data_IF_500920195777
#
_entry.id   IF_500920195777
#
_cell.length_a   1.000
_cell.length_b   1.000
_cell.length_c   1.000
_cell.angle_alpha   90.00
_cell.angle_beta   90.00
_cell.angle_gamma   90.00
#
_symmetry.space_group_name_H-M   'P 1'
#
loop_
_entity.id
_entity.type
_entity.pdbx_description
1 polymer ?
#
# COMPACT_ATOMS: atom_id res chain seq x y z
N UNK A 1 -0.57 -12.45 0.90
CA UNK A 1 -0.19 -11.54 0.05
C UNK A 1 -1.54 -11.09 -1.10
N UNK A 2 -1.83 -10.46 -1.48
CA UNK A 2 -2.53 -10.52 -2.59
C UNK A 2 -2.62 -9.45 -3.66
N UNK A 3 -2.30 -9.67 -5.31
CA UNK A 3 -1.44 -8.94 -6.04
C UNK A 3 -2.66 -9.49 -7.76
N UNK A 4 -2.59 -8.21 -7.91
CA UNK A 4 -3.43 -8.53 -9.77
C UNK A 4 -2.50 -8.99 -10.81
N UNK A 5 -1.78 -7.66 -10.43
CA UNK A 5 -0.50 -7.22 -11.28
C UNK A 5 0.25 -8.09 -12.44
N UNK A 6 0.29 -8.82 -13.92
CA UNK A 6 1.46 -9.83 -14.20
C UNK A 6 2.58 -9.37 -13.65
N UNK A 7 2.82 -7.97 -13.99
CA UNK A 7 4.00 -7.37 -13.65
C UNK A 7 4.54 -7.93 -12.21
N UNK A 8 4.07 -7.18 -11.13
CA UNK A 8 4.45 -7.52 -9.95
C UNK A 8 4.17 -9.17 -9.32
N UNK A 9 3.65 -9.73 -9.80
CA UNK A 9 3.36 -11.46 -9.51
C UNK A 9 4.74 -11.77 -10.16
N UNK A 10 5.28 -11.72 -11.54
CA UNK A 10 7.04 -12.43 -12.18
C UNK A 10 7.57 -11.74 -10.84
N UNK A 11 8.17 -10.58 -10.78
CA UNK A 11 8.96 -9.96 -10.33
C UNK A 11 9.09 -10.47 -8.66
N UNK A 12 7.92 -10.58 -7.95
CA UNK A 12 7.74 -11.38 -6.63
C UNK A 12 8.03 -13.06 -6.50
N UNK A 13 7.86 -13.77 -7.90
CA UNK A 13 8.04 -15.17 -7.96
C UNK A 13 9.72 -15.31 -8.23
N UNK A 14 9.93 -14.13 -8.84
CA UNK A 14 11.53 -13.89 -9.34
C UNK A 14 12.52 -13.71 -8.00
N UNK A 15 11.60 -12.42 -7.00
CA UNK A 15 12.34 -12.56 -5.63
C UNK A 15 12.37 -13.98 -4.48
N UNK A 16 11.38 -14.22 -4.91
CA UNK A 16 11.08 -15.74 -4.06
C UNK A 16 11.93 -17.17 -4.45
N UNK A 17 12.78 -16.75 -6.02
CA UNK A 17 13.32 -18.27 -6.35
C UNK A 17 15.12 -17.50 -5.88
N UNK A 18 15.10 -16.26 -5.02
CA UNK A 18 17.09 -16.00 -4.89
C UNK A 18 16.67 -16.92 -3.33
N UNK A 19 18.03 -16.97 -3.44
CA UNK A 19 18.48 -17.75 -2.16
C UNK A 19 20.18 -17.36 -1.51
N UNK A 20 20.16 -16.19 -2.17
CA UNK A 20 21.61 -14.88 -1.48
C UNK A 20 21.25 -13.71 -1.48
N UNK A 21 21.40 -12.44 -0.47
CA UNK A 21 21.40 -11.46 -0.40
C UNK A 21 21.99 -10.66 -1.38
N UNK A 22 21.89 -9.72 -1.81
CA UNK A 22 22.80 -8.60 -2.68
C UNK A 22 23.32 -9.49 -4.25
N UNK A 23 22.61 -10.20 -4.68
CA UNK A 23 23.35 -11.64 -5.30
C UNK A 23 22.93 -10.96 -6.82
N UNK A 24 22.18 -10.09 -7.01
CA UNK A 24 21.75 -9.80 -8.24
C UNK A 24 21.57 -8.13 -8.70
N UNK A 25 21.68 -7.49 -9.65
CA UNK A 25 22.38 -6.69 -10.06
C UNK A 25 21.07 -5.50 -11.20
N UNK A 26 20.71 -4.57 -10.42
CA UNK A 26 20.07 -3.38 -11.36
C UNK A 26 20.19 -2.25 -11.89
N UNK A 27 19.74 -1.66 -13.00
CA UNK A 27 19.85 0.07 -13.31
C UNK A 27 18.69 0.79 -12.92
N UNK A 28 18.30 0.79 -12.01
CA UNK A 28 16.29 1.64 -11.52
C UNK A 28 16.66 3.04 -12.07
N UNK A 29 17.35 3.52 -12.46
CA UNK A 29 17.32 5.08 -12.93
C UNK A 29 17.91 5.23 -14.27
N UNK A 30 18.22 4.29 -14.66
CA UNK A 30 18.63 4.40 -16.47
C UNK A 30 17.82 5.20 -17.63
N UNK A 31 16.71 4.75 -17.27
CA UNK A 31 15.45 5.40 -18.01
C UNK A 31 14.45 7.18 -17.80
N UNK A 32 15.18 7.25 -16.67
CA UNK A 32 14.74 8.84 -16.40
C UNK A 32 15.89 10.11 -16.81
N UNK A 33 16.07 10.42 -17.81
CA UNK A 33 16.99 11.11 -18.07
C UNK A 33 17.69 12.20 -17.42
N UNK A 34 16.27 13.32 -16.64
CA UNK A 34 16.40 14.29 -16.23
C UNK A 34 16.43 14.60 -14.31
N UNK A 35 17.11 15.53 -13.53
CA UNK A 35 16.85 15.34 -12.56
C UNK A 35 18.12 14.45 -12.03
N UNK A 36 18.82 14.33 -12.46
CA UNK A 36 20.38 13.73 -12.05
C UNK A 36 21.33 14.89 -12.25
N UNK A 37 22.19 14.71 -10.38
CA UNK A 37 23.01 15.36 -10.76
C UNK A 37 24.41 14.89 -11.02
N UNK A 38 24.47 13.97 -11.66
CA UNK A 38 25.66 13.29 -12.29
C UNK A 38 24.93 11.86 -13.38
N UNK A 39 26.04 12.01 -14.61
CA UNK A 39 25.73 10.84 -15.13
C UNK A 39 25.83 9.43 -14.55
N UNK A 40 26.87 9.43 -13.82
CA UNK A 40 27.41 8.12 -12.58
C UNK A 40 25.93 8.12 -12.48
N UNK A 41 25.37 8.36 -11.61
CA UNK A 41 24.01 8.75 -10.89
C UNK A 41 22.94 8.13 -11.55
N UNK A 42 22.54 8.67 -12.84
CA UNK A 42 21.61 8.03 -14.21
C UNK A 42 22.30 6.51 -14.05
N UNK A 43 23.31 6.13 -14.00
CA UNK A 43 23.99 4.84 -14.57
C UNK A 43 24.30 3.90 -13.46
N UNK A 44 24.11 4.57 -12.33
CA UNK A 44 24.26 3.52 -11.23
C UNK A 44 23.60 2.56 -11.10
N UNK A 45 24.26 1.65 -10.52
CA UNK A 45 23.76 -0.24 -10.01
C UNK A 45 23.27 -0.17 -8.86
N UNK A 46 22.26 -0.95 -8.43
CA UNK A 46 21.47 -1.36 -6.89
C UNK A 46 21.59 -2.82 -7.15
N UNK A 47 22.04 -3.50 -5.97
CA UNK A 47 21.91 -4.72 -5.57
C UNK A 47 21.05 -5.52 -4.88
N UNK A 48 20.51 -6.49 -5.00
CA UNK A 48 19.34 -6.92 -4.45
C UNK A 48 18.98 -8.52 -4.17
N UNK A 49 18.57 -9.68 -3.26
CA UNK A 49 17.67 -8.58 -2.71
C UNK A 49 18.37 -8.65 -1.49
N UNK A 50 18.38 -7.48 -0.62
CA UNK A 50 18.60 -7.07 0.78
C UNK A 50 18.30 -7.93 1.76
N UNK A 51 17.27 -8.52 1.85
CA UNK A 51 16.58 -9.72 2.79
C UNK A 51 15.65 -10.81 1.46
N UNK A 52 15.66 -12.02 2.32
CA UNK A 52 15.36 -13.07 1.56
C UNK A 52 13.73 -13.36 1.59
N UNK A 53 12.81 -13.52 0.68
CA UNK A 53 11.60 -13.90 0.41
C UNK A 53 11.49 -14.90 2.08
N UNK A 54 10.37 -14.79 2.69
CA UNK A 54 9.74 -15.76 3.82
C UNK A 54 9.31 -16.86 3.05
N UNK A 55 9.31 -17.86 3.40
CA UNK A 55 8.54 -19.23 2.29
C UNK A 55 7.13 -19.04 3.19
N UNK A 56 6.45 -18.54 4.27
CA UNK A 56 5.85 -18.66 5.49
C UNK A 56 4.62 -17.28 4.63
N UNK A 57 5.23 -16.79 3.36
CA UNK A 57 4.03 -15.82 2.86
C UNK A 57 3.38 -16.24 1.66
N UNK A 58 2.38 -16.90 1.62
CA UNK A 58 1.44 -17.15 1.00
C UNK A 58 1.21 -15.48 -0.16
N UNK A 59 1.30 -15.82 -1.61
CA UNK A 59 0.86 -14.83 -2.53
C UNK A 59 -0.46 -15.52 -3.64
N UNK A 60 -1.40 -14.78 -3.24
CA UNK A 60 -2.49 -14.96 -3.85
C UNK A 60 -2.74 -14.02 -5.34
N UNK A 61 -2.37 -14.63 -6.18
CA UNK A 61 -2.87 -13.79 -7.80
C UNK A 61 -4.24 -13.87 -7.71
N UNK A 62 -4.52 -12.53 -8.27
CA UNK A 62 -5.80 -12.17 -8.40
C UNK A 62 -6.22 -10.36 -7.95
N UNK A 63 -8.02 -10.34 -8.74
CA UNK A 63 -8.33 -9.15 -8.17
C UNK A 63 -9.27 -9.42 -6.80
N UNK A 64 -8.46 -8.46 -5.99
CA UNK A 64 -9.01 -8.50 -4.63
C UNK A 64 -9.85 -8.66 -3.59
N UNK A 65 -11.26 -7.97 -5.18
CA UNK A 65 -12.53 -7.98 -4.68
C UNK A 65 -13.38 -9.68 -5.37
N UNK A 66 -12.88 -10.66 -6.19
CA UNK A 66 -13.37 -11.17 -6.37
C UNK A 66 -12.77 -12.69 -6.17
N UNK A 67 -10.78 -12.70 -5.60
CA UNK A 67 -10.21 -14.02 -5.77
C UNK A 67 -10.62 -14.72 -4.42
N UNK A 68 -10.94 -13.50 -3.39
CA UNK A 68 -12.00 -14.02 -1.75
C UNK A 68 -12.81 -13.82 -1.72
N UNK A 69 -13.82 -14.64 -2.77
CA UNK A 69 -15.17 -14.55 -2.71
C UNK A 69 -15.75 -15.63 -1.53
N UNK A 70 -15.19 -16.36 -1.44
CA UNK A 70 -15.53 -17.82 -0.36
C UNK A 70 -14.74 -17.48 1.11
N UNK A 71 -13.83 -16.39 1.32
CA UNK A 71 -13.79 -15.95 1.99
C UNK A 71 -14.59 -14.82 3.18
N UNK A 72 -15.00 -15.33 4.38
CA UNK A 72 -15.72 -14.62 4.97
C UNK A 72 -15.45 -14.32 6.82
N UNK A 73 -15.07 -13.44 7.56
CA UNK A 73 -14.72 -13.88 8.76
C UNK A 73 -13.28 -13.98 9.01
N UNK A 74 -12.49 -14.35 8.08
CA UNK A 74 -11.14 -15.29 8.24
C UNK A 74 -10.04 -14.60 8.33
N UNK A 75 -9.80 -13.03 8.24
CA UNK A 75 -8.53 -12.44 8.72
C UNK A 75 -9.23 -11.57 10.22
N UNK A 76 -7.94 -12.02 10.51
CA UNK A 76 -7.37 -11.24 12.38
C UNK A 76 -7.18 -9.85 11.58
N UNK A 77 -6.31 -9.45 10.36
CA UNK A 77 -5.75 -8.16 10.55
C UNK A 77 -5.54 -8.43 8.78
N UNK A 78 -6.14 -6.77 8.24
CA UNK A 78 -5.86 -6.58 6.73
C UNK A 78 -5.22 -5.20 6.76
N UNK A 79 -4.16 -5.55 5.91
CA UNK A 79 -3.24 -4.16 5.90
C UNK A 79 -2.93 -3.47 4.78
N UNK A 80 -3.69 -2.00 4.65
CA UNK A 80 -3.59 -1.68 2.85
C UNK A 80 -2.31 -0.58 2.98
N UNK A 81 -1.08 -0.91 2.16
CA UNK A 81 -0.25 0.28 1.65
C UNK A 81 -0.17 0.62 0.33
N UNK A 82 -0.67 1.45 -0.10
CA UNK A 82 -0.98 2.60 -1.39
C UNK A 82 -1.48 1.73 -1.94
N UNK A 83 -2.64 1.22 -1.69
CA UNK A 83 -3.53 0.63 -1.97
C UNK A 83 -5.26 0.99 -2.21
N UNK A 84 -5.45 1.63 -1.48
CA UNK A 84 -7.02 1.77 -1.65
C UNK A 84 -7.79 2.96 -2.78
N UNK A 85 -6.60 3.47 -2.85
CA UNK A 85 -6.48 4.08 -4.08
C UNK A 85 -6.29 3.81 -5.43
N UNK A 86 -6.14 2.46 -5.61
CA UNK A 86 -6.07 1.76 -6.70
C UNK A 86 -8.00 1.53 -7.53
N UNK A 87 -8.91 1.32 -6.25
CA UNK A 87 -10.06 1.37 -6.59
C UNK A 87 -10.41 1.97 -7.42
N UNK A 88 -11.57 1.57 -8.53
CA UNK A 88 -12.49 1.97 -9.94
C UNK A 88 -13.56 2.29 -8.85
N UNK A 89 -14.12 1.41 -7.91
CA UNK A 89 -14.83 1.76 -6.54
C UNK A 89 -14.54 1.73 -5.15
N UNK A 90 -14.27 2.04 -4.63
CA UNK A 90 -13.87 2.65 -3.26
C UNK A 90 -15.28 1.97 -2.37
N UNK A 91 -15.74 1.72 -2.63
CA UNK A 91 -17.22 1.26 -1.53
C UNK A 91 -16.53 -0.16 -1.72
N UNK A 92 -16.60 -0.81 -2.97
CA UNK A 92 -16.27 -2.51 -2.94
C UNK A 92 -15.54 -3.13 -2.50
N UNK A 93 -13.96 -1.95 -1.99
CA UNK A 93 -12.96 -2.59 -1.70
C UNK A 93 -13.33 -2.37 0.05
N UNK A 94 -13.83 -1.18 0.22
CA UNK A 94 -14.57 -1.33 2.23
C UNK A 94 -15.11 -2.43 2.19
N UNK A 95 -16.17 -2.46 1.77
CA UNK A 95 -17.02 -3.81 2.08
C UNK A 95 -16.55 -5.15 2.08
N UNK A 96 -15.61 -5.40 0.94
CA UNK A 96 -14.70 -6.36 0.67
C UNK A 96 -13.85 -6.80 2.13
N UNK A 97 -13.05 -5.66 2.40
CA UNK A 97 -11.92 -5.64 3.80
C UNK A 97 -13.01 -5.69 4.77
N UNK A 98 -14.04 -5.45 4.86
CA UNK A 98 -15.32 -5.62 6.17
C UNK A 98 -15.75 -6.92 6.38
N UNK A 99 -16.30 -7.71 5.33
CA UNK A 99 -16.76 -9.01 4.97
C UNK A 99 -15.44 -9.80 5.28
N UNK A 100 -14.51 -9.76 4.79
CA UNK A 100 -13.18 -11.08 4.88
C UNK A 100 -12.75 -10.66 6.37
N UNK A 101 -12.58 -9.53 7.23
CA UNK A 101 -12.09 -9.48 8.80
C UNK A 101 -13.26 -10.33 9.82
N UNK A 102 -12.91 -10.76 10.57
CA UNK A 102 -13.55 -11.27 11.65
C UNK A 102 -14.06 -10.20 12.42
N UNK A 103 -15.08 -10.21 13.13
CA UNK A 103 -15.67 -9.83 14.57
C UNK A 103 -14.53 -9.62 14.46
N UNK A 104 -14.51 -8.23 15.27
CA UNK A 104 -13.23 -7.59 16.27
C UNK A 104 -11.66 -7.56 15.64
N UNK A 105 -11.44 -8.09 14.08
CA UNK A 105 -10.62 -7.78 13.45
C UNK A 105 -10.13 -6.31 13.52
N UNK A 106 -8.90 -6.32 12.70
CA UNK A 106 -8.51 -5.11 12.39
C UNK A 106 -8.23 -4.31 10.71
N UNK A 107 -8.64 -3.59 10.35
CA UNK A 107 -7.94 -2.44 9.07
C UNK A 107 -6.76 -1.61 9.36
N UNK A 108 -5.86 -1.64 8.76
CA UNK A 108 -4.67 -0.79 8.76
C UNK A 108 -4.36 -0.20 7.19
N UNK A 109 -4.69 1.27 7.69
CA UNK A 109 -3.82 1.88 5.96
C UNK A 109 -2.82 2.62 6.15
N UNK A 110 -1.81 2.76 5.22
CA UNK A 110 -1.32 3.38 5.03
C UNK A 110 -0.93 4.26 3.65
N UNK A 111 -1.27 5.02 3.17
CA UNK A 111 -1.49 5.85 1.65
C UNK A 111 -2.32 7.04 1.30
N UNK A 112 -1.50 7.42 0.28
CA UNK A 112 -2.15 8.21 -0.36
C UNK A 112 -3.75 8.16 -0.88
N UNK A 113 -4.45 9.58 -1.08
CA UNK A 113 -5.57 9.23 -1.49
C UNK A 113 -5.14 9.99 -3.26
N UNK A 114 -4.59 9.40 -3.45
CA UNK A 114 -3.80 9.10 -5.27
C UNK A 114 -4.74 8.47 -6.71
N UNK A 115 -6.39 8.70 -6.83
CA UNK A 115 -6.84 8.30 -7.38
C UNK A 115 -5.99 8.13 -9.14
N UNK A 116 -6.03 7.09 -9.62
CA UNK A 116 -5.72 6.93 -10.82
C UNK A 116 -6.31 6.56 -11.75
N UNK A 117 -6.51 6.08 -13.05
CA UNK A 117 -6.88 6.41 -14.38
C UNK A 117 -8.26 6.57 -14.31
N UNK A 118 -8.88 5.81 -14.17
CA UNK A 118 -9.92 5.88 -14.09
C UNK A 118 -11.38 5.29 -12.74
N UNK A 119 -11.17 6.46 -11.94
CA UNK A 119 -12.10 6.17 -10.31
C UNK A 119 -13.62 6.86 -10.98
N UNK A 120 -14.55 5.71 -11.01
CA UNK A 120 -15.78 6.19 -10.53
C UNK A 120 -16.38 7.13 -9.17
N UNK A 121 -15.60 6.81 -8.32
CA UNK A 121 -15.55 7.25 -6.91
C UNK A 121 -14.75 8.01 -6.66
N UNK A 122 -14.06 9.16 -6.07
CA UNK A 122 -13.31 10.15 -5.54
C UNK A 122 -13.52 10.57 -4.36
N UNK A 123 -13.45 9.50 -3.05
CA UNK A 123 -13.54 10.30 -1.87
C UNK A 123 -12.64 11.19 -1.09
N UNK A 124 -12.61 12.23 -0.67
CA UNK A 124 -12.32 13.15 0.59
C UNK A 124 -11.69 11.91 1.45
N UNK A 125 -11.00 12.46 2.56
CA UNK A 125 -10.65 11.46 4.12
C UNK A 125 -11.75 11.97 4.64
N UNK A 126 -12.49 12.43 5.27
CA UNK A 126 -13.21 12.43 5.96
C UNK A 126 -14.72 11.75 5.49
N UNK A 127 -15.32 11.89 4.19
CA UNK A 127 -15.90 11.04 3.65
C UNK A 127 -15.55 9.50 3.72
N UNK A 128 -14.59 8.83 2.74
CA UNK A 128 -14.14 7.71 3.68
C UNK A 128 -14.32 7.10 4.99
N UNK A 129 -13.76 8.15 6.11
CA UNK A 129 -13.77 8.21 7.14
C UNK A 129 -16.11 8.00 7.86
N UNK A 130 -16.29 8.45 7.02
CA UNK A 130 -17.86 8.73 7.37
C UNK A 130 -18.51 7.37 6.90
N UNK A 131 -17.50 7.35 5.33
CA UNK A 131 -18.66 6.00 4.94
C UNK A 131 -17.94 4.56 5.76
N UNK A 132 -16.87 4.68 6.23
CA UNK A 132 -16.21 2.99 6.69
C UNK A 132 -17.23 2.92 7.80
N UNK A 133 -17.20 4.26 8.68
CA UNK A 133 -17.65 4.29 10.01
C UNK A 133 -19.47 3.34 9.75
N UNK A 134 -20.00 4.19 8.67
CA UNK A 134 -21.62 3.77 8.32
C UNK A 134 -21.73 1.95 7.81
N UNK A 135 -20.55 1.57 7.83
CA UNK A 135 -20.31 0.07 7.03
C UNK A 135 -19.75 -0.61 8.55
N UNK A 136 -19.65 -0.39 9.28
CA UNK A 136 -19.26 -0.81 10.81
C UNK A 136 -17.70 -0.89 11.25
N UNK A 137 -16.80 -0.17 10.66
CA UNK A 137 -15.71 0.25 11.16
C UNK A 137 -15.92 0.99 13.03
N UNK A 138 -14.84 0.99 13.76
CA UNK A 138 -14.47 2.09 14.50
C UNK A 138 -13.03 2.27 14.19
N UNK A 139 -12.88 3.60 14.03
CA UNK A 139 -11.67 4.25 14.06
C UNK A 139 -11.19 4.10 15.56
N UNK A 140 -9.94 3.72 15.65
CA UNK A 140 -8.42 3.74 16.94
C UNK A 140 -8.03 4.96 16.94
N UNK A 141 -7.68 5.27 18.66
CA UNK A 141 -6.35 6.16 18.69
C UNK A 141 -4.99 5.59 18.29
N UNK A 142 -4.38 6.58 17.86
CA UNK A 142 -3.30 5.69 17.42
C UNK A 142 -1.89 6.30 17.95
N UNK A 143 -0.80 5.80 18.40
CA UNK A 143 0.22 6.68 18.64
C UNK A 143 0.65 7.85 17.78
N UNK A 144 1.27 8.93 18.46
CA UNK A 144 1.92 9.96 17.28
C UNK A 144 2.47 9.87 16.02
N UNK A 145 3.81 8.56 16.73
CA UNK A 145 4.87 8.44 16.05
C UNK A 145 4.30 8.03 14.83
N UNK A 146 3.22 7.17 14.87
CA UNK A 146 2.31 7.44 12.74
C UNK A 146 2.00 8.10 12.51
N UNK A 147 2.13 9.49 12.98
CA UNK A 147 1.88 11.19 12.42
C UNK A 147 0.86 12.12 12.95
N UNK A 148 0.97 12.83 12.07
CA UNK A 148 0.21 14.39 13.04
C UNK A 148 -1.09 14.03 12.93
N UNK A 149 -2.44 14.58 13.71
CA UNK A 149 -3.44 13.97 13.32
C UNK A 149 -4.07 15.07 11.79
N UNK A 150 -4.39 14.81 11.03
CA UNK A 150 -4.80 15.24 9.89
C UNK A 150 -5.93 16.19 9.82
N UNK A 151 -7.23 15.95 10.69
CA UNK A 151 -8.50 16.22 10.68
C UNK A 151 -8.66 16.49 12.20
N UNK A 152 -8.84 17.71 12.54
CA UNK A 152 -9.17 17.78 13.62
C UNK A 152 -10.70 16.88 14.18
N UNK A 153 -10.26 16.65 15.61
CA UNK A 153 -11.69 15.54 15.99
C UNK A 153 -11.70 13.88 15.67
N UNK A 154 -10.76 13.81 14.20
CA UNK A 154 -10.72 12.08 14.07
C UNK A 154 -9.43 11.97 14.32
N UNK A 155 -9.54 10.53 14.46
CA UNK A 155 -8.14 9.64 14.84
C UNK A 155 -7.27 9.33 13.23
N UNK A 156 -7.02 9.97 12.49
CA UNK A 156 -6.90 9.42 11.24
C UNK A 156 -5.31 10.35 11.73
N UNK A 157 -4.45 9.21 10.88
CA UNK A 157 -3.16 10.44 10.92
C UNK A 157 -2.23 11.16 9.33
N UNK A 158 -1.56 11.80 9.25
CA UNK A 158 -1.02 12.16 8.01
C UNK A 158 0.34 12.20 8.19
N UNK A 159 1.48 11.60 7.86
CA UNK A 159 2.80 11.26 7.35
C UNK A 159 3.53 11.37 6.13
N UNK A 160 4.62 12.28 5.97
CA UNK A 160 5.20 12.25 4.67
C UNK A 160 5.67 11.12 3.80
N UNK A 161 5.35 10.42 3.02
CA UNK A 161 5.92 8.74 2.54
C UNK A 161 6.28 9.26 1.61
N UNK A 162 7.69 8.38 1.16
CA UNK A 162 8.37 7.96 -0.28
C UNK A 162 7.34 7.28 -0.91
N UNK A 163 8.01 7.19 -2.13
CA UNK A 163 7.47 6.07 -2.70
C UNK A 163 8.36 6.00 -3.87
N UNK A 164 8.81 4.76 -4.23
CA UNK A 164 10.31 5.01 -5.36
C UNK A 164 11.26 5.87 -5.23
N UNK A 165 11.39 6.59 -4.41
CA UNK A 165 12.23 7.87 -4.28
C UNK A 165 13.67 7.53 -4.87
N UNK A 166 14.49 8.10 -5.56
CA UNK A 166 15.77 8.47 -5.76
C UNK A 166 16.56 9.51 -4.69
N UNK A 167 17.00 8.86 -4.12
CA UNK A 167 17.80 9.47 -2.97
C UNK A 167 19.08 10.63 -3.28
N UNK A 168 19.51 10.13 -4.37
CA UNK A 168 20.38 11.17 -5.50
C UNK A 168 19.92 12.27 -5.99
N UNK A 169 18.44 11.69 -6.49
CA UNK A 169 17.45 12.41 -7.33
C UNK A 169 17.66 14.09 -7.29
N UNK A 170 17.84 14.99 -8.35
CA UNK A 170 17.55 16.45 -7.71
C UNK A 170 15.89 16.87 -8.10
N UNK A 171 14.97 15.71 -7.88
CA UNK A 171 13.71 16.09 -7.35
C UNK A 171 12.99 14.86 -6.32
N UNK A 172 12.45 15.94 -6.06
CA UNK A 172 11.80 14.52 -4.73
C UNK A 172 10.32 14.76 -4.72
N UNK A 173 9.93 13.16 -5.20
CA UNK A 173 8.09 13.17 -4.92
C UNK A 173 8.11 12.08 -3.58
N UNK A 174 7.47 12.68 -2.33
CA UNK A 174 6.50 12.41 -1.53
C UNK A 174 4.89 12.80 -1.57
N UNK A 175 4.34 12.03 -0.23
CA UNK A 175 2.99 11.82 -0.06
C UNK A 175 2.71 12.40 0.82
N UNK A 176 1.52 13.12 1.45
CA UNK A 176 1.20 12.87 2.78
C UNK A 176 0.42 12.15 2.57
N UNK A 177 0.52 10.75 3.38
CA UNK A 177 -0.02 9.11 3.53
C UNK A 177 -0.62 9.55 4.55
N UNK A 178 -1.79 8.71 4.22
CA UNK A 178 -2.96 8.92 5.61
C UNK A 178 -3.05 7.33 6.24
N UNK A 179 -2.58 7.80 7.59
CA UNK A 179 -2.64 6.40 8.51
C UNK A 179 -4.33 6.28 9.36
N UNK A 180 -4.38 4.95 9.51
CA UNK A 180 -5.36 4.57 10.17
C UNK A 180 -5.27 3.48 10.83
N UNK A 181 -6.05 3.08 11.94
CA UNK A 181 -6.50 1.66 12.42
C UNK A 181 -7.66 1.64 12.55
N UNK A 182 -8.72 0.80 11.81
CA UNK A 182 -9.88 0.84 12.22
C UNK A 182 -10.33 -0.59 12.62
N UNK A 183 -11.03 -0.62 14.08
CA UNK A 183 -11.50 -2.23 14.06
C UNK A 183 -13.05 -2.41 13.34
N UNK A 184 -13.35 -3.61 12.95
CA UNK A 184 -14.77 -4.23 12.66
C UNK A 184 -15.62 -4.47 13.90
N UNK A 185 -17.02 -3.95 13.57
CA UNK A 185 -17.59 -4.10 15.21
C UNK A 185 -18.37 -5.58 14.68
#
# INVERSE_FOLDING_TARGET
MNEWSMYMNLAYRYLSSLSSVNSKTFHPHIDWWSHHATTADLQRSISFPDTLASPSVLLVEGDFTTVFAEDTGKYDVIVTLFFIDTARNLVSYFENIHRLLRPGGQWINLGPLLYGSAPFLQLSLDEIVALTEHIGFKFQETDPSCGGITIPGLTVRGKEVAYARNGKGLSKNAYQAQFWVARKN
#
